data_IF_643985061738
#
_entry.id   IF_643985061738
#
_cell.length_a   1.000
_cell.length_b   1.000
_cell.length_c   1.000
_cell.angle_alpha   90.00
_cell.angle_beta   90.00
_cell.angle_gamma   90.00
#
_symmetry.space_group_name_H-M   'P 1'
#
loop_
_entity.id
_entity.type
_entity.pdbx_description
1 polymer ?
#
# COMPACT_ATOMS: atom_id res chain seq x y z
N UNK A 1 17.73 -2.03 38.68
CA UNK A 1 17.64 -2.27 37.28
C UNK A 1 15.79 -1.95 36.79
N UNK A 2 15.57 -1.02 35.79
CA UNK A 2 14.66 -0.36 35.29
C UNK A 2 14.37 -1.35 33.84
N UNK A 3 13.65 -2.34 34.25
CA UNK A 3 13.26 -3.40 32.98
C UNK A 3 12.93 -2.32 31.69
N UNK A 4 13.60 -2.06 30.91
CA UNK A 4 13.73 -1.27 29.72
C UNK A 4 12.40 -2.12 29.17
N UNK A 5 11.20 -0.90 29.13
CA UNK A 5 9.82 -1.23 27.72
C UNK A 5 10.68 -1.80 26.30
N UNK A 6 10.65 -3.17 26.26
CA UNK A 6 10.65 -3.40 24.67
C UNK A 6 9.60 -2.37 23.62
N UNK A 7 8.73 -1.75 23.70
CA UNK A 7 8.05 -1.34 23.03
C UNK A 7 8.18 0.48 23.25
N UNK A 8 8.84 0.88 24.17
CA UNK A 8 9.00 2.18 24.58
C UNK A 8 9.30 3.06 23.48
N UNK A 9 9.87 2.97 22.40
CA UNK A 9 10.55 3.51 21.58
C UNK A 9 9.19 3.35 20.14
N UNK A 10 8.15 2.42 20.13
CA UNK A 10 7.06 1.92 19.15
C UNK A 10 6.54 3.30 18.60
N UNK A 11 6.36 3.76 17.54
CA UNK A 11 5.12 4.62 17.05
C UNK A 11 4.40 3.99 16.02
N UNK A 12 2.84 4.80 16.02
CA UNK A 12 1.89 4.59 14.99
C UNK A 12 2.46 4.57 13.64
N UNK A 13 2.25 4.36 12.38
CA UNK A 13 2.19 4.47 11.26
C UNK A 13 1.37 3.16 10.35
N UNK A 14 0.91 4.18 9.20
CA UNK A 14 0.25 3.40 8.18
C UNK A 14 1.32 3.45 6.63
N UNK A 15 1.40 1.64 6.42
CA UNK A 15 2.00 1.09 5.66
C UNK A 15 1.29 1.30 4.13
N UNK A 16 1.96 1.38 2.83
CA UNK A 16 1.12 0.96 2.06
C UNK A 16 2.55 0.67 0.96
N UNK A 17 2.13 -0.37 0.23
CA UNK A 17 2.58 -1.42 -0.49
C UNK A 17 1.63 -1.39 -2.14
N UNK A 18 2.26 -0.72 -3.05
CA UNK A 18 1.96 -0.62 -4.59
C UNK A 18 2.54 -1.43 -5.14
N UNK A 19 2.71 -2.05 -6.55
CA UNK A 19 3.30 -2.64 -7.74
C UNK A 19 2.08 -2.37 -8.60
N UNK A 20 2.38 -2.69 -9.62
CA UNK A 20 2.09 -2.74 -11.20
C UNK A 20 1.74 -3.97 -11.64
N UNK A 21 0.42 -4.35 -11.79
CA UNK A 21 -0.10 -6.07 -11.62
C UNK A 21 0.67 -6.35 -13.31
N UNK A 22 1.41 -7.24 -13.55
CA UNK A 22 1.75 -8.08 -14.51
C UNK A 22 2.72 -7.55 -15.10
N UNK A 23 4.07 -6.72 -14.74
CA UNK A 23 4.86 -5.53 -15.24
C UNK A 23 5.86 -6.79 -15.85
N UNK A 24 6.07 -7.82 -15.35
CA UNK A 24 7.27 -8.32 -15.94
C UNK A 24 6.89 -9.37 -17.09
N UNK A 25 5.07 -9.70 -16.88
CA UNK A 25 4.94 -10.55 -18.43
C UNK A 25 5.08 -9.23 -19.53
N UNK A 26 4.47 -8.10 -19.61
CA UNK A 26 4.75 -6.60 -20.08
C UNK A 26 5.84 -6.39 -20.48
N UNK A 27 6.86 -6.08 -20.05
CA UNK A 27 8.32 -6.38 -20.11
C UNK A 27 8.56 -7.52 -20.97
N UNK A 28 8.36 -8.59 -20.77
CA UNK A 28 8.57 -9.52 -21.72
C UNK A 28 8.45 -9.49 -22.88
N UNK A 29 6.68 -8.97 -23.08
CA UNK A 29 5.98 -9.39 -24.42
C UNK A 29 6.51 -7.53 -25.27
N UNK A 30 6.54 -6.17 -24.38
CA UNK A 30 7.17 -5.06 -25.24
C UNK A 30 8.16 -4.53 -24.94
N UNK A 31 9.20 -5.38 -24.14
CA UNK A 31 10.57 -5.01 -24.23
C UNK A 31 11.25 -3.78 -23.30
N UNK A 32 12.15 -3.64 -23.35
CA UNK A 32 12.46 -2.35 -22.09
C UNK A 32 12.17 -1.47 -21.88
N UNK A 33 12.50 -0.76 -23.19
CA UNK A 33 11.60 1.00 -23.39
C UNK A 33 10.24 1.14 -23.20
N UNK A 34 9.56 0.01 -23.57
CA UNK A 34 8.38 0.34 -23.43
C UNK A 34 7.92 0.24 -21.51
N UNK A 35 8.82 -0.80 -20.83
CA UNK A 35 8.26 -1.12 -19.34
C UNK A 35 9.26 -0.20 -18.79
N UNK A 36 10.35 0.74 -19.64
CA UNK A 36 10.78 1.97 -18.45
C UNK A 36 10.02 3.40 -18.72
N UNK A 37 9.01 3.28 -20.01
CA UNK A 37 8.15 4.39 -19.80
C UNK A 37 6.97 3.88 -19.15
N UNK A 38 6.57 2.87 -19.12
CA UNK A 38 5.21 2.49 -18.20
C UNK A 38 5.79 3.23 -16.62
N UNK A 39 6.91 2.46 -16.29
CA UNK A 39 7.37 2.55 -14.59
C UNK A 39 7.99 4.40 -14.52
N UNK A 40 8.37 4.86 -15.54
CA UNK A 40 8.39 6.55 -15.49
C UNK A 40 7.46 7.13 -15.05
N UNK A 41 5.97 6.86 -15.94
CA UNK A 41 4.82 7.25 -15.51
C UNK A 41 4.20 6.65 -14.45
N UNK A 42 4.20 5.57 -14.24
CA UNK A 42 3.71 5.24 -12.31
C UNK A 42 4.48 5.96 -11.47
N UNK A 43 5.50 6.10 -11.65
CA UNK A 43 6.54 6.63 -10.58
C UNK A 43 6.61 7.90 -10.16
N UNK A 44 5.94 8.77 -11.65
CA UNK A 44 5.87 10.06 -12.14
C UNK A 44 4.16 10.33 -11.10
N UNK A 45 3.00 9.20 -11.78
CA UNK A 45 1.95 9.64 -10.71
C UNK A 45 1.53 9.18 -9.10
N UNK A 46 3.05 8.35 -8.32
CA UNK A 46 2.86 8.33 -7.73
C UNK A 46 3.67 9.14 -6.66
N UNK A 47 4.52 9.71 -6.91
CA UNK A 47 5.27 10.90 -6.38
C UNK A 47 4.49 12.04 -6.43
N UNK A 48 3.70 12.54 -7.23
CA UNK A 48 2.67 13.74 -7.30
C UNK A 48 1.74 13.32 -6.59
N UNK A 49 0.75 12.43 -6.11
CA UNK A 49 0.19 11.95 -4.72
C UNK A 49 0.73 12.00 -3.83
N UNK A 50 2.02 11.53 -3.45
CA UNK A 50 2.78 11.42 -2.52
C UNK A 50 2.53 12.74 -2.00
N UNK A 51 3.31 13.64 -2.56
CA UNK A 51 4.00 14.67 -2.29
C UNK A 51 2.76 15.68 -1.96
N UNK A 52 1.37 15.72 -2.81
CA UNK A 52 0.30 16.23 -2.68
C UNK A 52 -0.77 15.95 -1.57
N UNK A 53 0.01 14.99 -1.04
CA UNK A 53 -0.95 14.13 0.50
C UNK A 53 -0.15 14.13 1.38
N UNK A 54 1.27 14.64 1.22
CA UNK A 54 2.13 14.93 2.61
C UNK A 54 2.68 13.24 3.20
N UNK A 55 2.67 12.28 2.53
CA UNK A 55 2.68 10.82 2.40
C UNK A 55 4.46 10.74 2.19
N UNK A 56 5.14 9.91 3.10
CA UNK A 56 6.63 9.53 2.25
C UNK A 56 6.60 8.74 1.32
N UNK A 57 7.39 8.70 0.27
CA UNK A 57 7.91 7.39 -0.76
C UNK A 57 9.57 6.72 0.38
N UNK A 58 9.14 6.03 0.92
CA UNK A 58 10.33 4.94 1.77
C UNK A 58 10.85 4.53 0.91
N UNK A 59 10.73 3.67 -0.09
CA UNK A 59 11.46 2.91 -1.07
C UNK A 59 10.46 2.53 -1.90
N UNK A 60 11.92 2.30 -3.45
CA UNK A 60 11.22 2.06 -4.76
C UNK A 60 11.62 0.67 -5.00
N UNK A 61 10.76 0.20 -5.36
CA UNK A 61 10.55 -1.42 -5.49
C UNK A 61 10.52 -1.96 -6.33
N UNK A 62 11.31 -1.74 -7.22
CA UNK A 62 11.25 -2.03 -8.92
C UNK A 62 9.86 -1.61 -9.63
N UNK A 63 9.07 -2.37 -10.02
CA UNK A 63 7.52 -2.08 -10.49
C UNK A 63 6.45 -1.45 -9.24
N UNK A 64 7.61 -1.31 -8.17
CA UNK A 64 6.47 -0.81 -7.04
C UNK A 64 6.80 0.60 -5.88
N UNK A 65 6.14 0.56 -5.22
CA UNK A 65 6.41 1.52 -3.84
C UNK A 65 6.32 1.10 -2.25
N UNK A 66 6.59 1.47 -1.15
CA UNK A 66 6.64 1.36 -0.29
C UNK A 66 6.03 2.88 0.56
N UNK A 67 5.08 3.30 0.59
CA UNK A 67 4.59 4.44 0.46
C UNK A 67 4.28 4.20 2.79
N UNK A 68 4.70 5.71 3.39
CA UNK A 68 4.15 5.59 4.91
C UNK A 68 3.47 6.68 4.92
N UNK A 69 2.36 6.63 5.94
CA UNK A 69 2.04 7.82 6.63
C UNK A 69 1.47 8.14 7.66
N UNK A 70 1.49 8.85 8.38
CA UNK A 70 1.02 9.17 10.03
C UNK A 70 -0.38 8.43 10.14
N UNK A 71 -1.22 8.96 9.45
CA UNK A 71 -2.46 8.90 9.39
C UNK A 71 -3.23 7.65 8.37
N UNK A 72 -3.90 6.82 8.96
CA UNK A 72 -4.47 5.83 8.13
C UNK A 72 -5.62 6.22 6.80
N UNK A 73 -6.11 7.17 7.16
CA UNK A 73 -7.03 8.19 6.08
C UNK A 73 -6.53 8.44 5.12
N UNK A 74 -4.98 9.59 5.41
CA UNK A 74 -4.45 9.93 4.69
C UNK A 74 -3.52 9.03 3.48
N UNK A 75 -3.25 7.06 3.84
CA UNK A 75 -2.29 7.09 3.41
C UNK A 75 -3.38 6.15 2.49
N UNK A 76 -4.62 5.78 3.01
CA UNK A 76 -6.49 5.17 2.03
C UNK A 76 -6.75 6.11 0.81
N UNK A 77 -6.80 7.27 1.37
CA UNK A 77 -6.86 8.28 -0.02
C UNK A 77 -5.98 8.64 -0.83
N UNK A 78 -4.92 8.60 -0.19
CA UNK A 78 -3.47 8.59 -1.66
C UNK A 78 -3.28 7.33 -2.42
N UNK A 79 -3.61 6.25 -1.61
CA UNK A 79 -3.64 4.80 -2.85
C UNK A 79 -5.21 4.60 -3.78
N UNK A 80 -6.26 5.43 -2.90
CA UNK A 80 -7.70 5.44 -3.89
C UNK A 80 -7.40 6.68 -5.11
N UNK A 81 -6.89 7.14 -4.96
CA UNK A 81 -6.38 8.49 -5.54
C UNK A 81 -5.48 8.24 -6.87
N UNK A 82 -4.07 7.55 -6.67
CA UNK A 82 -3.56 6.56 -7.45
C UNK A 82 -4.14 5.69 -8.41
N UNK A 83 -4.73 4.56 -7.79
CA UNK A 83 -5.77 3.43 -8.50
C UNK A 83 -6.83 4.48 -9.19
N UNK A 84 -7.52 5.21 -8.88
CA UNK A 84 -8.11 5.81 -10.22
C UNK A 84 -8.17 6.95 -11.10
N UNK A 85 -6.49 7.22 -10.34
CA UNK A 85 -6.04 7.97 -11.75
C UNK A 85 -4.86 7.40 -13.03
N UNK A 86 -4.96 5.54 -12.37
CA UNK A 86 -4.07 4.54 -13.20
C UNK A 86 -5.04 4.45 -14.28
N UNK A 87 -6.65 3.57 -13.19
CA UNK A 87 -7.91 3.37 -13.98
C UNK A 87 -8.09 4.34 -15.15
N UNK A 88 -8.04 5.56 -15.11
CA UNK A 88 -8.84 6.79 -15.83
C UNK A 88 -7.55 6.85 -16.86
N UNK A 89 -5.97 6.57 -16.84
CA UNK A 89 -5.30 6.60 -18.01
C UNK A 89 -5.29 5.91 -18.83
N UNK A 90 -4.32 5.83 -19.45
CA UNK A 90 -3.95 4.91 -20.91
C UNK A 90 -3.20 3.78 -20.37
N UNK A 91 -2.95 4.08 -19.20
CA UNK A 91 -1.90 2.68 -18.31
C UNK A 91 -2.31 1.35 -18.79
N UNK A 92 -1.16 0.54 -19.14
CA UNK A 92 -1.60 -0.40 -19.54
C UNK A 92 -1.93 -1.88 -18.35
N UNK A 93 -1.50 -1.35 -17.66
CA UNK A 93 -1.22 -2.31 -16.52
C UNK A 93 -2.19 -1.95 -15.49
N UNK A 94 -3.19 -2.47 -14.50
CA UNK A 94 -3.37 -2.36 -12.92
C UNK A 94 -2.33 -2.16 -11.98
N UNK A 95 -3.03 -1.89 -11.27
CA UNK A 95 -2.25 -0.96 -9.80
C UNK A 95 -3.10 -2.57 -8.81
N UNK A 96 -1.80 -2.82 -7.84
CA UNK A 96 -2.35 -3.65 -6.92
C UNK A 96 -1.75 -3.00 -5.78
N UNK A 97 -2.38 -2.95 -4.58
CA UNK A 97 -2.18 -2.39 -3.34
C UNK A 97 -2.06 -3.56 -1.82
N UNK A 98 -1.67 -2.90 -1.11
CA UNK A 98 -2.01 -3.70 0.53
C UNK A 98 -1.31 -2.63 1.53
N UNK A 99 -2.43 -2.32 2.47
CA UNK A 99 -2.27 -1.68 3.86
C UNK A 99 -2.47 -1.99 4.83
N UNK A 100 -1.73 -1.49 5.97
CA UNK A 100 -1.81 -2.12 7.10
C UNK A 100 -1.57 -0.71 8.42
N UNK A 101 -1.64 -0.56 9.62
CA UNK A 101 -1.51 0.00 10.20
C UNK A 101 -0.73 -0.76 11.72
N UNK A 102 -0.10 -0.29 12.42
CA UNK A 102 0.69 -0.82 13.69
C UNK A 102 1.46 0.16 13.84
N UNK A 103 1.92 -0.40 15.14
CA UNK A 103 3.58 -0.03 15.74
C UNK A 103 4.39 -0.28 15.20
N UNK A 104 6.00 0.38 14.61
CA UNK A 104 7.26 0.18 14.34
C UNK A 104 7.88 0.68 15.05
N UNK A 105 9.59 0.05 14.79
CA UNK A 105 10.50 0.98 15.23
C UNK A 105 11.56 1.52 13.42
N UNK A 106 11.45 2.64 14.19
CA UNK A 106 12.09 3.17 13.27
C UNK A 106 14.52 2.89 12.93
N UNK A 107 15.09 2.02 12.61
CA UNK A 107 16.33 1.35 12.06
C UNK A 107 16.88 2.89 11.45
N UNK A 108 18.02 2.99 11.86
CA UNK A 108 19.10 3.72 11.17
C UNK A 108 18.26 4.83 10.71
N UNK A 109 17.50 5.25 11.02
CA UNK A 109 16.45 6.98 10.73
C UNK A 109 15.91 6.50 9.12
N UNK A 110 16.15 5.18 8.50
CA UNK A 110 15.74 4.99 6.94
C UNK A 110 14.69 3.66 7.53
N UNK A 111 14.73 2.63 7.85
CA UNK A 111 14.13 1.27 7.90
C UNK A 111 13.17 1.06 8.91
N UNK A 112 11.96 1.04 8.77
CA UNK A 112 10.84 0.39 9.39
C UNK A 112 10.73 -0.71 10.01
N UNK A 113 10.62 -1.24 11.24
CA UNK A 113 11.05 -2.56 11.69
C UNK A 113 8.95 -2.87 12.53
N UNK A 114 8.64 -3.61 11.95
CA UNK A 114 7.21 -3.91 12.72
C UNK A 114 6.24 -4.82 11.50
N UNK A 115 5.03 -5.57 12.15
CA UNK A 115 4.09 -6.30 11.47
C UNK A 115 3.93 -5.98 10.48
N UNK A 116 3.20 -4.56 10.92
CA UNK A 116 2.61 -3.71 9.78
C UNK A 116 2.75 -3.55 8.38
N UNK A 117 4.51 -3.34 8.85
CA UNK A 117 5.20 -3.70 6.84
C UNK A 117 5.23 -4.81 6.14
N UNK A 118 5.30 -6.21 7.06
CA UNK A 118 5.25 -7.18 6.74
C UNK A 118 3.91 -7.52 6.34
N UNK A 119 2.72 -7.00 7.16
CA UNK A 119 1.27 -7.28 6.88
C UNK A 119 0.99 -6.64 5.25
N UNK A 120 1.17 -5.47 5.14
CA UNK A 120 1.15 -4.85 4.26
C UNK A 120 1.55 -5.51 2.66
N UNK A 121 2.86 -5.29 2.55
CA UNK A 121 3.80 -6.40 1.65
C UNK A 121 2.92 -7.22 1.52
N UNK A 122 2.69 -8.22 2.16
CA UNK A 122 1.77 -9.74 1.91
C UNK A 122 -0.12 -9.53 1.55
N UNK A 123 -0.55 -7.92 1.83
CA UNK A 123 -1.94 -7.85 0.83
C UNK A 123 -1.23 -7.54 0.06
N UNK A 124 -0.21 -6.65 -0.54
CA UNK A 124 -0.42 -6.40 -1.62
C UNK A 124 0.28 -7.57 -2.51
N UNK A 125 1.07 -8.34 -2.41
CA UNK A 125 1.18 -10.07 -2.86
C UNK A 125 -0.06 -10.66 -3.17
N UNK A 126 -1.09 -10.39 -2.20
CA UNK A 126 -2.26 -11.49 -2.44
C UNK A 126 -3.46 -10.74 -3.26
N UNK A 127 -3.42 -9.20 -3.25
CA UNK A 127 -4.18 -8.25 -4.41
C UNK A 127 -4.08 -8.89 -5.59
N UNK A 128 -5.53 -8.96 -5.94
CA UNK A 128 -5.64 -9.25 -7.77
C UNK A 128 -5.64 -7.94 -7.99
N UNK A 129 -5.42 -7.79 -9.85
CA UNK A 129 -5.19 -6.65 -10.34
C UNK A 129 -6.60 -5.64 -10.31
N UNK A 130 -6.17 -3.91 -9.68
CA UNK A 130 -6.96 -3.71 -9.31
C UNK A 130 -7.47 -3.32 -8.03
N UNK A 131 -6.89 -4.60 -7.11
CA UNK A 131 -7.37 -4.81 -5.95
C UNK A 131 -6.80 -4.05 -4.89
N UNK A 132 -7.35 -3.27 -4.15
CA UNK A 132 -6.82 -2.99 -2.78
C UNK A 132 -7.26 -3.61 -1.39
N UNK A 133 -6.29 -4.09 -0.79
CA UNK A 133 -6.66 -4.80 0.71
C UNK A 133 -5.78 -3.83 1.64
N UNK A 134 -6.69 -4.02 2.99
CA UNK A 134 -6.38 -3.79 4.16
C UNK A 134 -7.05 -4.47 5.33
N UNK A 135 -6.01 -4.11 6.14
CA UNK A 135 -6.79 -4.81 7.71
C UNK A 135 -8.06 -4.48 8.44
N UNK A 136 -8.95 -5.27 8.20
CA UNK A 136 -9.82 -4.45 8.77
C UNK A 136 -9.76 -3.63 10.07
N UNK A 137 -8.97 -4.04 10.80
CA UNK A 137 -8.15 -2.62 11.53
C UNK A 137 -7.96 -1.73 11.70
N UNK A 138 -7.44 -1.60 10.49
CA UNK A 138 -7.21 -0.20 9.63
C UNK A 138 -8.28 1.07 9.33
N UNK A 139 -9.40 0.30 9.34
CA UNK A 139 -10.32 1.25 8.95
C UNK A 139 -11.18 2.02 10.01
N UNK A 140 -11.31 3.36 9.88
CA UNK A 140 -11.76 4.45 10.84
C UNK A 140 -12.61 4.90 10.57
N UNK A 141 -13.48 5.65 11.58
CA UNK A 141 -15.19 6.56 11.03
C UNK A 141 -15.02 7.15 9.73
N UNK A 142 -13.49 8.38 9.81
CA UNK A 142 -12.71 9.46 9.28
C UNK A 142 -12.96 8.78 7.22
N UNK A 143 -13.00 7.50 7.22
CA UNK A 143 -13.16 7.12 5.58
C UNK A 143 -14.11 6.92 5.07
N UNK A 144 -14.67 8.37 5.26
CA UNK A 144 -16.11 8.18 4.93
C UNK A 144 -16.37 8.30 3.12
N UNK A 145 -14.93 8.62 2.38
CA UNK A 145 -15.26 8.63 0.90
C UNK A 145 -14.59 7.26 0.29
N UNK A 146 -14.33 6.43 1.09
CA UNK A 146 -14.10 5.06 1.10
C UNK A 146 -14.62 3.92 1.06
N UNK A 147 -15.43 3.16 -0.07
CA UNK A 147 -16.00 2.38 0.84
C UNK A 147 -15.27 1.00 0.91
N UNK A 148 -15.39 0.30 1.99
CA UNK A 148 -14.85 -1.17 2.18
C UNK A 148 -16.11 -2.12 2.43
N UNK A 149 -15.60 -3.31 2.11
CA UNK A 149 -16.31 -4.27 2.03
C UNK A 149 -15.24 -5.63 2.49
N UNK A 150 -15.95 -6.19 3.72
CA UNK A 150 -15.12 -7.33 4.87
C UNK A 150 -15.38 -8.83 3.69
N UNK A 151 -14.01 -9.21 3.62
CA UNK A 151 -13.92 -10.18 3.06
C UNK A 151 -13.16 -11.54 3.67
N UNK A 152 -13.97 -11.31 5.09
CA UNK A 152 -13.51 -12.53 6.27
C UNK A 152 -12.08 -12.33 6.37
N UNK A 153 -12.23 -13.50 7.24
CA UNK A 153 -10.78 -13.94 7.69
C UNK A 153 -9.76 -14.50 6.53
N UNK A 154 -8.34 -14.58 6.45
CA UNK A 154 -7.67 -14.69 5.49
C UNK A 154 -6.24 -15.43 6.34
N UNK A 155 -5.79 -16.32 5.92
CA UNK A 155 -4.00 -17.02 6.37
C UNK A 155 -3.31 -16.40 5.59
N UNK A 156 -2.38 -15.26 6.62
CA UNK A 156 -1.20 -14.19 5.70
C UNK A 156 0.03 -15.20 6.35
N UNK A 157 0.57 -15.57 5.05
CA UNK A 157 2.26 -15.58 5.08
C UNK A 157 2.62 -14.99 6.69
N UNK A 158 3.72 -15.95 7.28
CA UNK A 158 4.45 -15.13 8.52
C UNK A 158 3.59 -15.08 9.50
N UNK A 159 2.24 -14.92 9.88
CA UNK A 159 1.30 -14.55 11.22
C UNK A 159 0.65 -16.26 11.23
N UNK A 160 0.83 -16.04 12.34
CA UNK A 160 0.30 -17.33 13.22
C UNK A 160 -1.41 -17.44 12.64
N UNK A 161 -2.07 -16.30 13.54
CA UNK A 161 -3.78 -15.84 13.27
C UNK A 161 -4.12 -16.17 11.96
N UNK A 162 -5.23 -16.08 11.36
CA UNK A 162 -6.16 -15.60 10.39
C UNK A 162 -6.53 -13.70 10.71
N UNK A 163 -5.97 -12.78 9.66
CA UNK A 163 -6.31 -11.76 9.51
C UNK A 163 -7.95 -11.33 8.93
N UNK A 164 -8.48 -10.81 9.55
CA UNK A 164 -9.49 -9.93 8.87
C UNK A 164 -9.55 -8.98 8.35
N UNK A 165 -9.86 -9.17 6.74
CA UNK A 165 -9.29 -8.15 5.80
C UNK A 165 -10.68 -7.34 5.40
N UNK A 166 -10.12 -6.08 4.63
CA UNK A 166 -11.47 -5.40 3.83
C UNK A 166 -10.69 -5.22 2.82
N UNK A 167 -11.39 -5.36 1.51
CA UNK A 167 -11.60 -4.59 -0.22
C UNK A 167 -11.53 -2.83 0.26
N UNK A 168 -10.89 -2.31 -0.22
CA UNK A 168 -11.18 -1.30 -0.56
C UNK A 168 -11.77 -0.77 -2.21
N UNK A 169 -12.52 0.04 -1.99
CA UNK A 169 -12.81 0.31 -3.64
C UNK A 169 -13.53 1.80 -3.61
N UNK A 170 -13.40 2.12 -4.89
CA UNK A 170 -13.87 3.83 -5.23
C UNK A 170 -14.68 4.04 -4.94
N UNK A 171 -15.56 5.15 -4.45
CA UNK A 171 -16.68 5.34 -4.13
C UNK A 171 -17.26 5.86 -5.72
N UNK A 172 -18.47 5.42 -6.05
CA UNK A 172 -19.74 5.14 -7.26
C UNK A 172 -19.57 6.85 -7.46
N UNK A 173 -19.11 7.30 -7.95
CA UNK A 173 -19.29 8.72 -8.95
C UNK A 173 -20.74 8.19 -9.23
N UNK A 174 -21.66 8.75 -8.68
CA UNK A 174 -23.34 8.23 -9.70
C UNK A 174 -23.17 9.05 -10.96
#
# INVERSE_FOLDING_TARGET
MIEENPYEDRFERTFAFVDLSGFTTFTDRWGDKAAVEVLNDFRFLVRTVASRKGIRIAKWLGDGAMLVAVEPETATEAIMEILESLAKSDAPLELRAGLASGPVLLVDGEDYLGHAVNMASRLCDKAEPGEVLATSSMITSLMVNTPSTPIGKHKIKGFKESIDLVRLTLANSG
#
